data_IF_401512919989
#
_entry.id   IF_401512919989
#
_cell.length_a   1.000
_cell.length_b   1.000
_cell.length_c   1.000
_cell.angle_alpha   90.00
_cell.angle_beta   90.00
_cell.angle_gamma   90.00
#
_symmetry.space_group_name_H-M   'P 1'
#
loop_
_entity.id
_entity.type
_entity.pdbx_description
1 polymer ?
#
# COMPACT_ATOMS: atom_id res chain seq x y z
N UNK A 1 26.37 3.30 -7.71
CA UNK A 1 26.01 3.42 -6.47
C UNK A 1 25.52 4.90 -5.37
N UNK A 2 24.57 5.31 -5.20
CA UNK A 2 24.48 6.58 -4.73
C UNK A 2 24.91 7.17 -3.23
N UNK A 3 26.09 7.56 -3.40
CA UNK A 3 26.93 7.40 -2.01
C UNK A 3 26.34 8.68 -1.05
N UNK A 4 25.10 8.08 -0.27
CA UNK A 4 24.42 9.20 0.59
C UNK A 4 24.63 8.77 1.67
N UNK A 5 24.38 9.46 2.81
CA UNK A 5 25.37 9.19 4.11
C UNK A 5 24.49 7.71 4.87
N UNK A 6 24.42 7.09 5.48
CA UNK A 6 23.54 6.16 5.96
C UNK A 6 22.49 7.08 7.03
N UNK A 7 22.45 8.44 7.80
CA UNK A 7 21.65 8.88 7.88
C UNK A 7 20.91 9.68 7.08
N UNK A 8 20.89 9.94 5.49
CA UNK A 8 19.91 10.62 4.74
C UNK A 8 18.90 9.66 4.60
N UNK A 9 19.72 8.10 4.37
CA UNK A 9 18.35 6.86 4.16
C UNK A 9 17.89 6.93 5.56
N UNK A 10 18.55 7.00 6.36
CA UNK A 10 17.32 6.92 7.61
C UNK A 10 16.44 8.12 7.90
N UNK A 11 16.73 8.96 7.53
CA UNK A 11 16.15 10.15 7.44
C UNK A 11 14.47 10.13 6.19
N UNK A 12 14.67 9.62 5.61
CA UNK A 12 14.05 8.87 4.30
C UNK A 12 12.80 8.41 5.29
N UNK A 13 13.00 7.31 5.89
CA UNK A 13 12.46 6.60 6.18
C UNK A 13 11.48 7.06 7.61
N UNK A 14 12.13 7.94 8.17
CA UNK A 14 11.56 8.91 9.11
C UNK A 14 10.69 9.49 9.05
N UNK A 15 10.72 10.35 7.52
CA UNK A 15 9.79 11.20 6.46
C UNK A 15 8.50 10.47 6.47
N UNK A 16 8.77 9.24 5.80
CA UNK A 16 7.86 7.91 5.57
C UNK A 16 6.74 7.58 6.43
N UNK A 17 7.45 7.32 7.66
CA UNK A 17 6.42 6.78 9.19
C UNK A 17 6.06 8.17 9.51
N UNK A 18 6.50 9.33 9.68
CA UNK A 18 5.92 10.52 9.76
C UNK A 18 4.90 10.67 9.33
N UNK A 19 4.85 10.59 7.75
CA UNK A 19 3.69 11.58 6.77
C UNK A 19 2.82 9.85 6.99
N UNK A 20 3.01 8.62 7.18
CA UNK A 20 2.00 7.66 7.30
C UNK A 20 1.33 8.12 8.68
N UNK A 21 1.94 8.27 9.63
CA UNK A 21 1.44 8.22 11.28
C UNK A 21 0.06 9.03 10.97
N UNK A 22 0.55 10.59 10.00
CA UNK A 22 0.13 11.92 10.48
C UNK A 22 -1.02 11.64 9.66
N UNK A 23 -1.10 11.36 8.42
CA UNK A 23 -2.33 11.26 7.45
C UNK A 23 -3.14 10.08 7.63
N UNK A 24 -2.75 9.03 8.15
CA UNK A 24 -3.78 7.61 9.02
C UNK A 24 -5.29 8.07 8.93
N UNK A 25 -5.28 9.42 10.47
CA UNK A 25 -6.47 9.68 10.83
C UNK A 25 -7.49 10.26 9.83
N UNK A 26 -6.85 11.38 8.76
CA UNK A 26 -7.51 11.71 8.26
C UNK A 26 -7.60 10.98 6.70
N UNK A 27 -7.02 10.18 6.18
CA UNK A 27 -7.23 9.18 5.22
C UNK A 27 -8.27 8.21 5.55
N UNK A 28 -8.64 8.14 6.79
CA UNK A 28 -9.42 7.24 7.40
C UNK A 28 -11.15 7.52 7.41
N UNK A 29 -11.07 9.22 7.60
CA UNK A 29 -12.15 9.88 7.49
C UNK A 29 -12.24 10.03 6.57
N UNK A 30 -11.56 10.43 5.21
CA UNK A 30 -11.63 10.35 3.96
C UNK A 30 -12.23 8.87 2.82
N UNK A 31 -12.01 7.91 3.52
CA UNK A 31 -12.07 6.89 3.23
C UNK A 31 -13.77 6.47 3.58
N UNK A 32 -13.94 6.54 4.82
CA UNK A 32 -15.47 6.87 5.06
C UNK A 32 -16.16 7.23 4.43
N UNK A 33 -16.08 8.58 4.12
CA UNK A 33 -16.47 9.37 3.41
C UNK A 33 -17.23 9.24 1.82
N UNK A 34 -16.07 8.89 0.99
CA UNK A 34 -16.14 8.93 0.03
C UNK A 34 -16.17 7.13 -1.25
N UNK A 35 -15.81 6.03 0.16
CA UNK A 35 -15.91 4.93 0.06
C UNK A 35 -14.68 4.32 0.33
N UNK A 36 -14.71 2.73 0.88
CA UNK A 36 -13.32 2.33 0.95
C UNK A 36 -12.86 1.99 0.26
N UNK A 37 -13.83 1.16 -1.01
CA UNK A 37 -12.78 0.64 -2.08
C UNK A 37 -12.06 1.56 -3.05
N UNK A 38 -12.84 2.43 -3.54
CA UNK A 38 -12.30 3.74 -4.23
C UNK A 38 -10.71 4.38 -4.03
N UNK A 39 -10.87 4.52 -2.38
CA UNK A 39 -9.94 5.05 -1.30
C UNK A 39 -8.66 4.18 -1.62
N UNK A 40 -8.31 2.62 -1.30
CA UNK A 40 -7.68 1.70 -1.15
C UNK A 40 -7.08 1.64 -2.76
N UNK A 41 -7.80 1.88 -3.85
CA UNK A 41 -7.42 1.49 -5.20
C UNK A 41 -6.27 3.16 -5.68
N UNK A 42 -7.11 4.37 -5.06
CA UNK A 42 -6.03 5.38 -5.38
C UNK A 42 -5.05 4.80 -4.27
N UNK A 43 -4.60 4.52 -3.24
CA UNK A 43 -3.89 4.63 -2.18
C UNK A 43 -2.70 3.47 -2.72
N UNK A 44 -3.22 2.40 -3.49
CA UNK A 44 -2.25 1.16 -4.21
C UNK A 44 -1.55 2.06 -5.55
N UNK A 45 -2.33 2.65 -5.80
CA UNK A 45 -1.59 3.68 -7.36
C UNK A 45 -0.54 4.56 -6.88
N UNK A 46 -1.22 5.68 -6.01
CA UNK A 46 -0.02 6.26 -5.39
C UNK A 46 0.92 5.64 -4.78
N UNK A 47 0.96 4.21 -4.34
CA UNK A 47 1.95 3.66 -3.66
C UNK A 47 3.05 2.74 -4.85
N UNK A 48 1.61 2.50 -5.88
CA UNK A 48 2.95 1.85 -7.02
C UNK A 48 3.36 3.05 -8.22
N UNK A 49 3.05 3.95 -8.77
CA UNK A 49 3.41 4.70 -9.41
C UNK A 49 4.86 5.80 -8.23
N UNK A 50 4.76 5.75 -6.82
CA UNK A 50 5.64 6.34 -6.40
C UNK A 50 7.16 5.42 -5.95
N UNK A 51 6.56 4.32 -5.80
CA UNK A 51 7.51 3.05 -5.57
C UNK A 51 8.51 3.04 -6.95
N UNK A 52 7.93 2.90 -8.07
CA UNK A 52 8.73 3.01 -8.87
C UNK A 52 9.48 4.05 -9.37
N UNK A 53 8.73 5.50 -9.71
CA UNK A 53 9.86 6.54 -10.11
C UNK A 53 10.67 6.78 -8.60
N UNK A 54 10.61 6.36 -7.58
CA UNK A 54 11.86 6.34 -6.61
C UNK A 54 13.37 5.80 -6.99
N UNK A 55 13.21 4.92 -7.89
CA UNK A 55 14.38 4.23 -8.22
C UNK A 55 15.01 5.29 -9.67
N UNK A 56 14.33 5.77 -10.52
CA UNK A 56 14.61 6.68 -11.50
C UNK A 56 15.71 7.77 -10.99
N UNK A 57 14.69 8.72 -9.97
CA UNK A 57 14.98 9.46 -9.38
C UNK A 57 16.85 9.46 -8.77
N UNK A 58 17.23 10.58 -8.89
CA UNK A 58 18.79 11.16 -8.78
C UNK A 58 18.77 11.96 -7.73
N UNK A 59 17.56 12.79 -7.28
CA UNK A 59 17.53 13.99 -6.51
C UNK A 59 16.78 13.49 -5.05
N UNK A 60 17.66 13.75 -4.47
CA UNK A 60 17.32 12.98 -2.64
C UNK A 60 15.56 13.96 -2.71
N UNK A 61 15.87 15.13 -2.34
CA UNK A 61 14.37 16.04 -2.66
C UNK A 61 13.41 15.28 -2.74
N UNK A 62 13.21 14.64 -4.26
CA UNK A 62 12.71 14.05 -5.28
C UNK A 62 12.24 12.83 -4.60
N UNK A 63 13.37 12.26 -3.97
CA UNK A 63 12.94 10.84 -3.41
C UNK A 63 12.14 11.09 -1.99
N UNK A 64 12.81 12.07 -1.17
CA UNK A 64 12.23 12.23 -0.41
C UNK A 64 10.65 12.72 -0.29
N UNK A 65 10.09 13.69 -1.24
CA UNK A 65 8.86 13.61 -1.76
C UNK A 65 7.64 11.96 -2.31
N UNK A 66 8.75 11.66 -2.82
CA UNK A 66 8.09 10.27 -3.18
C UNK A 66 7.95 9.15 -2.06
N UNK A 67 8.67 9.09 -1.42
CA UNK A 67 9.15 8.58 0.12
C UNK A 67 7.55 8.95 0.78
N UNK A 68 7.36 9.71 0.78
CA UNK A 68 5.98 10.43 1.60
C UNK A 68 4.95 10.29 0.84
N UNK A 69 5.13 10.42 -0.54
CA UNK A 69 3.72 10.42 -1.20
C UNK A 69 3.75 8.50 -0.98
N UNK A 70 4.45 7.29 -0.79
CA UNK A 70 4.59 5.94 -0.72
C UNK A 70 4.02 5.96 0.68
N UNK A 71 4.38 6.90 1.38
CA UNK A 71 3.71 6.98 2.89
C UNK A 71 2.43 6.95 3.25
N UNK A 72 1.66 8.73 2.34
CA UNK A 72 0.37 8.36 2.51
C UNK A 72 -0.44 7.30 1.70
N UNK A 73 0.09 6.60 0.78
CA UNK A 73 -0.84 5.36 -0.13
C UNK A 73 -0.72 4.29 0.74
N UNK A 74 0.17 3.81 1.67
CA UNK A 74 0.46 2.70 2.45
C UNK A 74 -0.82 3.61 3.89
N UNK A 75 -0.56 4.69 4.67
CA UNK A 75 -2.11 5.42 4.78
C UNK A 75 -3.07 5.30 4.77
N UNK A 76 -3.96 5.20 3.60
CA UNK A 76 -4.29 5.17 3.12
C UNK A 76 -4.94 3.79 2.77
N UNK A 77 -4.62 3.01 2.86
CA UNK A 77 -4.49 1.79 2.13
C UNK A 77 -4.91 0.80 3.73
N UNK A 78 -3.61 1.12 4.20
CA UNK A 78 -4.43 0.18 6.19
C UNK A 78 -5.39 1.18 6.68
N UNK A 79 -5.75 1.86 6.50
CA UNK A 79 -7.06 2.52 7.62
C UNK A 79 -8.65 2.22 6.86
N UNK A 80 -7.73 1.75 5.40
CA UNK A 80 -9.23 1.54 4.76
C UNK A 80 -9.96 -0.18 5.18
N UNK A 81 -8.54 -0.79 5.20
CA UNK A 81 -8.59 -2.29 4.77
C UNK A 81 -9.01 -2.81 5.75
N UNK A 82 -8.80 -2.47 7.44
CA UNK A 82 -9.50 -2.75 8.80
C UNK A 82 -10.75 -2.68 8.28
N UNK A 83 -11.60 -1.70 8.26
CA UNK A 83 -13.05 -0.93 8.26
C UNK A 83 -13.72 -1.78 7.00
N UNK A 84 -12.78 -2.10 6.13
CA UNK A 84 -13.57 -2.97 4.98
C UNK A 84 -14.07 -4.37 5.35
N UNK A 85 -12.70 -4.86 5.67
CA UNK A 85 -13.00 -6.01 6.68
C UNK A 85 -14.45 -6.30 7.08
N UNK A 86 -14.12 -5.35 7.96
CA UNK A 86 -15.43 -5.08 9.03
C UNK A 86 -16.86 -5.20 8.62
N UNK A 87 -16.87 -3.91 7.28
CA UNK A 87 -18.30 -4.56 6.49
C UNK A 87 -18.86 -5.86 5.60
N UNK A 88 -17.62 -6.71 5.35
CA UNK A 88 -17.91 -7.63 5.00
C UNK A 88 -18.07 -8.34 5.88
N UNK A 89 -17.59 -8.76 7.04
CA UNK A 89 -17.98 -10.10 8.21
C UNK A 89 -19.02 -9.70 8.26
N UNK A 90 -19.56 -10.89 8.91
CA UNK A 90 -20.77 -10.87 9.58
C UNK A 90 -20.49 -10.69 11.54
N UNK A 91 -21.42 -10.06 11.82
CA UNK A 91 -20.93 -9.25 13.50
C UNK A 91 -19.80 -10.37 14.26
N UNK A 92 -20.86 -11.87 14.15
CA UNK A 92 -20.24 -12.90 14.86
C UNK A 92 -18.64 -13.63 14.42
N UNK A 93 -18.23 -13.14 13.34
CA UNK A 93 -17.02 -13.00 12.57
C UNK A 93 -16.18 -12.39 12.63
N UNK A 94 -16.44 -10.97 13.37
CA UNK A 94 -15.77 -9.87 13.20
C UNK A 94 -14.16 -9.86 13.98
N UNK A 95 -13.75 -10.79 14.48
CA UNK A 95 -12.42 -10.83 15.31
C UNK A 95 -11.91 -11.91 14.34
N UNK A 96 -12.60 -13.29 14.37
CA UNK A 96 -12.07 -13.75 13.21
C UNK A 96 -10.96 -13.15 11.93
N UNK A 97 -12.42 -12.52 11.04
CA UNK A 97 -11.88 -12.10 9.88
C UNK A 97 -10.77 -10.53 10.23
N UNK A 98 -10.84 -9.63 10.98
CA UNK A 98 -9.67 -9.43 11.55
C UNK A 98 -8.52 -10.04 11.80
N UNK A 99 -8.26 -10.97 12.57
CA UNK A 99 -7.31 -12.17 12.21
C UNK A 99 -7.15 -12.34 11.69
N UNK A 100 -7.74 -12.61 10.45
CA UNK A 100 -6.84 -13.11 8.87
C UNK A 100 -6.18 -12.20 8.67
N UNK A 101 -7.02 -10.94 8.31
CA UNK A 101 -6.45 -9.83 7.72
C UNK A 101 -4.92 -9.36 8.58
N UNK A 102 -4.47 -9.71 9.75
CA UNK A 102 -3.78 -9.55 10.30
C UNK A 102 -2.37 -10.54 9.93
N UNK A 103 -2.82 -11.96 9.85
CA UNK A 103 -1.70 -12.39 9.75
C UNK A 103 -1.47 -12.64 7.95
N UNK A 104 -2.02 -12.31 7.45
CA UNK A 104 -1.76 -11.94 6.28
C UNK A 104 -1.14 -10.89 6.05
N UNK A 105 -1.19 -9.93 6.57
CA UNK A 105 -0.18 -8.85 6.56
C UNK A 105 1.14 -9.00 7.23
N UNK A 106 1.15 -10.18 8.47
CA UNK A 106 2.23 -10.06 8.75
C UNK A 106 3.15 -11.35 8.01
N UNK A 107 2.51 -12.23 7.72
CA UNK A 107 2.96 -12.72 6.50
C UNK A 107 3.67 -11.57 5.07
N UNK A 108 2.99 -10.66 4.77
CA UNK A 108 3.23 -9.90 3.70
C UNK A 108 4.62 -9.11 4.48
N UNK A 109 5.00 -8.77 5.56
CA UNK A 109 5.35 -8.19 6.37
C UNK A 109 6.88 -8.98 6.23
N UNK A 110 6.93 -10.41 6.84
CA UNK A 110 8.04 -11.39 6.75
C UNK A 110 8.67 -11.37 5.43
N UNK A 111 7.64 -11.92 4.90
CA UNK A 111 8.24 -12.64 2.97
C UNK A 111 8.52 -11.43 2.19
N UNK A 112 7.88 -10.22 2.25
CA UNK A 112 7.92 -8.55 1.28
C UNK A 112 9.48 -8.12 1.34
N UNK A 113 10.07 -8.43 2.58
CA UNK A 113 11.87 -8.00 2.65
C UNK A 113 12.52 -9.12 1.96
N UNK A 114 12.27 -10.16 2.43
CA UNK A 114 13.55 -11.43 1.48
C UNK A 114 13.09 -11.48 -0.08
N UNK A 115 11.85 -11.53 -0.21
CA UNK A 115 11.85 -11.65 -1.46
C UNK A 115 12.69 -10.37 -2.33
N UNK A 116 12.10 -9.42 -1.77
CA UNK A 116 12.51 -8.22 -2.37
C UNK A 116 14.20 -8.16 -2.36
N UNK A 117 14.72 -8.81 -1.35
CA UNK A 117 16.21 -8.75 -1.26
C UNK A 117 16.93 -9.55 -2.13
N UNK A 118 16.07 -11.15 -2.38
CA UNK A 118 16.45 -11.73 -3.52
C UNK A 118 16.66 -11.22 -4.95
N UNK A 119 15.30 -10.62 -5.02
CA UNK A 119 14.80 -9.89 -6.70
C UNK A 119 16.30 -8.74 -6.52
N UNK A 120 16.77 -7.69 -5.93
CA UNK A 120 18.13 -7.10 -5.53
C UNK A 120 19.43 -7.75 -6.08
N UNK A 121 19.30 -8.90 -5.42
CA UNK A 121 20.77 -9.24 -5.29
C UNK A 121 20.91 -10.83 -6.98
N UNK A 122 19.55 -10.82 -7.63
CA UNK A 122 19.56 -11.58 -8.51
C UNK A 122 19.97 -10.28 -9.65
N UNK A 123 18.73 -9.24 -10.09
CA UNK A 123 18.80 -8.33 -10.66
C UNK A 123 19.77 -7.05 -10.12
N UNK A 124 18.69 -5.72 -9.94
CA UNK A 124 19.16 -4.49 -9.92
C UNK A 124 18.02 -3.86 -8.92
N UNK A 125 18.40 -2.59 -8.47
CA UNK A 125 17.31 -2.14 -7.47
C UNK A 125 16.76 -1.17 -8.41
N UNK A 126 16.50 -0.90 -9.56
CA UNK A 126 15.54 -0.58 -11.01
C UNK A 126 14.54 -1.50 -11.20
N UNK A 127 14.99 -2.58 -12.01
CA UNK A 127 13.91 -3.95 -11.78
C UNK A 127 13.30 -4.08 -10.83
N UNK A 128 13.85 -4.30 -9.58
CA UNK A 128 12.94 -5.07 -8.30
C UNK A 128 11.93 -3.97 -7.84
N UNK A 129 12.39 -2.55 -7.43
CA UNK A 129 10.92 -1.62 -7.81
C UNK A 129 9.98 -1.40 -8.89
N UNK A 130 10.54 -1.51 -10.28
CA UNK A 130 9.97 -1.69 -11.30
C UNK A 130 8.87 -3.23 -11.00
N UNK A 131 9.39 -3.95 -10.96
CA UNK A 131 8.38 -5.46 -10.03
C UNK A 131 7.39 -5.29 -9.30
N UNK A 132 7.78 -4.52 -7.84
CA UNK A 132 6.95 -4.22 -6.84
C UNK A 132 5.97 -2.88 -7.08
N UNK A 133 6.45 -2.35 -7.93
CA UNK A 133 4.98 -1.21 -8.54
C UNK A 133 4.12 -1.73 -9.74
N UNK A 134 4.47 -2.86 -9.97
CA UNK A 134 3.71 -3.39 -11.28
C UNK A 134 2.59 -4.51 -10.53
N UNK A 135 3.64 -5.44 -9.38
CA UNK A 135 2.17 -5.80 -8.51
C UNK A 135 1.34 -5.31 -7.41
N UNK A 136 1.92 -4.00 -7.16
CA UNK A 136 1.34 -2.84 -6.42
C UNK A 136 -0.19 -2.78 -7.57
N UNK A 137 0.28 -2.37 -8.86
CA UNK A 137 -0.66 -1.61 -10.50
C UNK A 137 -1.42 -3.07 -10.36
N UNK A 138 -1.02 -4.23 -9.99
CA UNK A 138 -2.02 -5.38 -10.68
C UNK A 138 -2.73 -5.45 -9.60
N UNK A 139 -2.46 -5.88 -8.57
CA UNK A 139 -3.45 -5.74 -6.99
C UNK A 139 -4.35 -4.88 -7.14
N UNK A 140 -4.62 -3.00 -7.62
CA UNK A 140 -4.56 -2.46 -7.38
C UNK A 140 -6.61 -2.75 -8.22
N UNK A 141 -5.71 -3.29 -9.54
CA UNK A 141 -6.64 -3.96 -10.65
C UNK A 141 -7.75 -5.18 -10.50
N UNK A 142 -6.79 -5.90 -9.68
CA UNK A 142 -7.50 -7.20 -9.54
C UNK A 142 -8.44 -7.32 -8.64
N UNK A 143 -8.32 -5.41 -7.28
CA UNK A 143 -9.08 -5.35 -6.00
C UNK A 143 -10.19 -4.74 -6.62
N UNK A 144 -10.16 -3.84 -7.68
CA UNK A 144 -10.88 -3.19 -7.96
C UNK A 144 -12.43 -3.72 -9.01
N UNK A 145 -11.33 -5.08 -10.14
CA UNK A 145 -12.46 -5.34 -10.51
C UNK A 145 -13.09 -7.12 -9.84
N UNK A 146 -12.88 -7.74 -8.72
CA UNK A 146 -13.40 -8.21 -7.47
C UNK A 146 -14.46 -7.16 -7.06
N UNK A 147 -13.90 -6.41 -6.60
CA UNK A 147 -15.16 -5.15 -5.47
C UNK A 147 -16.38 -5.15 -6.28
N UNK A 148 -15.47 -5.07 -8.02
CA UNK A 148 -17.18 -3.97 -9.01
C UNK A 148 -18.32 -6.04 -8.94
N UNK A 149 -17.25 -7.07 -9.35
CA UNK A 149 -17.79 -8.04 -9.32
C UNK A 149 -19.33 -8.32 -8.07
N UNK A 150 -18.69 -8.02 -6.80
CA UNK A 150 -19.31 -8.29 -5.31
C UNK A 150 -20.59 -7.62 -5.62
N UNK A 151 -20.42 -6.27 -5.85
CA UNK A 151 -21.08 -5.06 -6.19
C UNK A 151 -22.27 -5.13 -6.79
N UNK A 152 -21.92 -5.37 -8.15
CA UNK A 152 -23.03 -5.85 -9.15
C UNK A 152 -24.11 -7.60 -8.40
N UNK A 153 -23.31 -8.54 -8.03
CA UNK A 153 -24.26 -9.42 -7.65
C UNK A 153 -25.05 -9.15 -6.40
N UNK A 154 -24.89 -7.87 -5.47
CA UNK A 154 -25.89 -8.10 -4.58
C UNK A 154 -27.54 -6.85 -5.58
N UNK A 155 -27.07 -6.38 -6.86
CA UNK A 155 -27.81 -5.71 -7.47
C UNK A 155 -29.25 -6.04 -8.32
N UNK A 156 -28.48 -7.79 -8.54
CA UNK A 156 -29.77 -8.61 -9.29
C UNK A 156 -31.29 -8.74 -8.14
N UNK A 157 -32.29 -8.05 -8.73
CA UNK A 157 -33.44 -8.48 -8.04
C UNK A 157 -33.59 -9.67 -8.32
N UNK A 158 -33.99 -10.97 -7.36
CA UNK A 158 -34.77 -12.00 -7.72
C UNK A 158 -36.32 -11.54 -7.89
#
# INVERSE_FOLDING_TARGET
QVGFKPLSIGLLFTVQIVVATLAKPWMGRLSDRYGRVPTIIIGLLFGAVSITLITWSNNYLVMAVLIGLFGLGLATVTASSAPLVADLARESSYGGALGILSSVKDIGHSTGPMAGGLLIAAYNYKTTFGVIGGILAFTSLAFGLIMRRISRSKSSPN
#
